data_IF_607414006021
#
_entry.id   IF_607414006021
#
_cell.length_a   1.000
_cell.length_b   1.000
_cell.length_c   1.000
_cell.angle_alpha   90.00
_cell.angle_beta   90.00
_cell.angle_gamma   90.00
#
_symmetry.space_group_name_H-M   'P 1'
#
loop_
_entity.id
_entity.type
_entity.pdbx_description
1 polymer ?
#
# COMPACT_ATOMS: atom_id res chain seq x y z
N UNK A 1 19.71 -27.52 23.57
CA UNK A 1 19.01 -26.50 23.18
C UNK A 1 17.92 -26.55 21.46
N UNK A 2 16.97 -26.84 21.82
CA UNK A 2 16.16 -27.02 20.26
C UNK A 2 16.62 -25.75 19.70
N UNK A 3 17.08 -25.79 18.31
CA UNK A 3 16.73 -24.68 17.35
C UNK A 3 15.58 -24.27 17.66
N UNK A 4 14.96 -23.15 17.48
CA UNK A 4 13.59 -22.69 16.86
C UNK A 4 13.28 -22.42 15.83
N UNK A 5 12.17 -23.04 15.06
CA UNK A 5 12.30 -23.35 13.70
C UNK A 5 11.73 -21.83 13.47
N UNK A 6 12.42 -20.66 12.92
CA UNK A 6 12.04 -19.41 12.66
C UNK A 6 11.10 -19.46 11.42
N UNK A 7 9.86 -19.61 12.16
CA UNK A 7 8.56 -19.76 10.60
C UNK A 7 8.69 -18.81 9.56
N UNK A 8 8.90 -19.18 8.53
CA UNK A 8 9.59 -18.78 7.15
C UNK A 8 8.10 -18.02 7.17
N UNK A 9 7.98 -16.69 6.86
CA UNK A 9 7.09 -15.98 6.98
C UNK A 9 7.15 -15.93 5.43
N UNK A 10 5.86 -16.08 4.67
CA UNK A 10 5.67 -15.92 2.82
C UNK A 10 5.59 -14.84 2.59
N UNK A 11 6.55 -14.29 1.53
CA UNK A 11 6.29 -13.78 0.82
C UNK A 11 5.05 -12.88 1.07
N UNK A 12 4.38 -12.27 1.87
CA UNK A 12 2.64 -11.23 1.20
C UNK A 12 2.03 -10.97 -0.41
N UNK A 13 3.34 -10.59 -0.83
CA UNK A 13 3.38 -10.77 -2.40
C UNK A 13 2.94 -11.58 -3.65
N UNK A 14 2.99 -13.20 -2.99
CA UNK A 14 3.24 -14.16 -3.89
C UNK A 14 2.02 -14.74 -3.36
N UNK A 15 2.36 -15.45 -4.53
CA UNK A 15 0.40 -16.30 -4.74
C UNK A 15 -0.23 -16.38 -3.85
N UNK A 16 -1.30 -15.57 -3.63
CA UNK A 16 -2.56 -16.02 -2.34
C UNK A 16 -3.87 -16.25 -3.30
N UNK A 17 -4.37 -17.09 -2.47
CA UNK A 17 -6.39 -17.35 -3.08
C UNK A 17 -6.94 -15.40 -2.70
N UNK A 18 -7.26 -15.95 -4.01
CA UNK A 18 -8.29 -14.47 -4.05
C UNK A 18 -9.16 -13.96 -2.94
N UNK A 19 -9.96 -15.07 -2.20
CA UNK A 19 -10.64 -15.48 -1.26
C UNK A 19 -10.16 -14.28 -0.05
N UNK A 20 -8.95 -15.56 0.39
CA UNK A 20 -7.84 -14.84 0.85
C UNK A 20 -7.25 -14.16 1.18
N UNK A 21 -7.20 -12.83 0.17
CA UNK A 21 -6.56 -11.49 -0.24
C UNK A 21 -7.20 -10.85 0.00
N UNK A 22 -8.74 -11.07 -0.33
CA UNK A 22 -9.99 -10.36 0.02
C UNK A 22 -10.38 -10.27 1.12
N UNK A 23 -10.69 -11.40 2.06
CA UNK A 23 -10.77 -10.93 2.78
C UNK A 23 -9.47 -10.62 4.18
N UNK A 24 -8.66 -10.72 3.65
CA UNK A 24 -7.61 -10.09 4.80
C UNK A 24 -7.61 -8.42 4.57
N UNK A 25 -7.60 -8.08 2.99
CA UNK A 25 -7.97 -6.29 2.70
C UNK A 25 -8.73 -6.04 3.24
N UNK A 26 -10.01 -6.63 3.47
CA UNK A 26 -11.18 -5.67 3.89
C UNK A 26 -11.14 -6.16 5.53
N UNK A 27 -10.55 -7.34 6.26
CA UNK A 27 -10.60 -6.82 7.28
C UNK A 27 -9.33 -6.14 8.11
N UNK A 28 -8.15 -5.36 7.35
CA UNK A 28 -7.41 -4.66 7.86
C UNK A 28 -8.10 -3.13 7.72
N UNK A 29 -8.89 -2.52 6.53
CA UNK A 29 -9.83 -1.55 6.14
C UNK A 29 -10.79 -1.19 7.43
N UNK A 30 -11.81 -2.74 8.03
CA UNK A 30 -12.50 -2.62 9.05
C UNK A 30 -12.29 -2.20 10.29
N UNK A 31 -10.66 -2.22 10.42
CA UNK A 31 -10.01 -2.42 11.71
C UNK A 31 -9.64 -0.76 11.69
N UNK A 32 -9.50 -0.06 10.67
CA UNK A 32 -9.09 1.00 10.55
C UNK A 32 -10.25 2.57 10.27
N UNK A 33 -11.63 1.59 9.89
CA UNK A 33 -12.76 2.55 9.98
C UNK A 33 -13.40 2.10 11.64
N UNK A 34 -13.00 1.02 12.45
CA UNK A 34 -13.91 1.34 13.41
C UNK A 34 -12.84 1.90 14.77
N UNK A 35 -11.78 2.12 14.21
CA UNK A 35 -10.91 2.98 15.09
C UNK A 35 -11.40 4.41 14.91
N UNK A 36 -11.96 4.41 14.25
CA UNK A 36 -12.30 5.87 12.87
C UNK A 36 -11.35 6.75 12.32
N UNK A 37 -10.28 6.07 12.02
CA UNK A 37 -8.75 6.64 11.47
C UNK A 37 -9.08 6.50 9.77
N UNK A 38 -9.73 5.38 9.19
CA UNK A 38 -10.14 5.63 7.68
C UNK A 38 -11.60 5.93 7.73
N UNK A 39 -11.98 7.03 7.10
CA UNK A 39 -13.15 7.83 6.98
C UNK A 39 -14.38 7.14 5.45
N UNK A 40 -13.42 6.67 4.27
CA UNK A 40 -13.72 6.31 3.40
C UNK A 40 -13.18 5.73 2.81
N UNK A 41 -13.51 4.81 2.37
CA UNK A 41 -13.07 3.41 1.38
C UNK A 41 -13.41 3.89 -0.29
N UNK A 42 -13.00 4.48 -1.15
CA UNK A 42 -13.12 4.89 -2.08
C UNK A 42 -12.44 4.10 -3.39
N UNK A 43 -11.87 3.19 -3.26
CA UNK A 43 -11.34 2.07 -3.98
C UNK A 43 -12.32 0.92 -5.04
N UNK A 44 -11.38 1.36 -6.44
CA UNK A 44 -12.62 0.72 -7.12
C UNK A 44 -11.40 -0.63 -7.52
N UNK A 45 -13.24 -1.42 -7.87
CA UNK A 45 -11.79 -3.01 -8.50
C UNK A 45 -12.47 -3.27 -9.76
N UNK A 46 -11.13 -3.25 -10.65
CA UNK A 46 -11.86 -3.58 -12.14
C UNK A 46 -11.02 -4.83 -12.73
N UNK A 47 -12.11 -5.69 -13.16
CA UNK A 47 -11.73 -7.26 -13.84
C UNK A 47 -11.08 -7.27 -15.08
N UNK A 48 -10.40 -7.28 -15.29
CA UNK A 48 -9.99 -7.77 -17.49
C UNK A 48 -11.29 -8.32 -17.34
N UNK A 49 -11.63 -8.78 -18.68
CA UNK A 49 -12.59 -9.59 -19.06
C UNK A 49 -12.64 -11.12 -19.03
N UNK A 50 -10.94 -11.56 -19.13
CA UNK A 50 -10.85 -12.63 -19.26
C UNK A 50 -9.95 -13.10 -17.89
N UNK A 51 -10.51 -12.37 -16.96
CA UNK A 51 -9.82 -12.45 -15.52
C UNK A 51 -8.55 -12.85 -15.17
N UNK A 52 -7.66 -12.13 -16.06
CA UNK A 52 -5.63 -12.42 -16.24
C UNK A 52 -5.47 -11.56 -15.04
N UNK A 53 -6.26 -10.12 -15.20
CA UNK A 53 -5.95 -9.02 -14.41
C UNK A 53 -6.96 -8.32 -13.25
N UNK A 54 -6.64 -8.14 -11.99
CA UNK A 54 -7.44 -7.33 -11.22
C UNK A 54 -6.96 -5.90 -11.04
N UNK A 55 -7.81 -4.43 -11.55
CA UNK A 55 -6.95 -3.44 -11.01
C UNK A 55 -7.60 -2.80 -10.22
N UNK A 56 -6.97 -2.34 -9.03
CA UNK A 56 -7.80 -1.87 -7.76
C UNK A 56 -7.31 -0.15 -7.74
N UNK A 57 -7.81 0.81 -7.79
CA UNK A 57 -7.77 2.71 -8.52
C UNK A 57 -8.47 2.82 -7.40
N UNK A 58 -8.11 4.01 -6.57
CA UNK A 58 -8.85 5.11 -6.16
C UNK A 58 -8.34 5.93 -4.91
N UNK A 59 -9.22 6.05 -3.53
CA UNK A 59 -8.12 6.64 -3.12
C UNK A 59 -9.18 5.88 -1.58
N UNK A 60 -8.51 5.76 -0.75
CA UNK A 60 -8.53 5.98 0.94
C UNK A 60 -8.48 7.45 1.47
N UNK A 61 -9.48 7.61 2.06
CA UNK A 61 -9.55 8.94 2.88
C UNK A 61 -9.17 8.52 4.71
N UNK A 62 -8.58 10.00 5.55
CA UNK A 62 -8.49 9.48 6.82
C UNK A 62 -8.42 10.64 7.45
N UNK A 63 -8.60 10.65 8.51
CA UNK A 63 -8.90 11.89 9.30
C UNK A 63 -7.50 12.56 9.76
N UNK A 64 -7.76 14.02 9.52
CA UNK A 64 -6.65 14.76 9.38
C UNK A 64 -6.66 15.34 8.58
N UNK A 65 -7.87 15.19 7.30
CA UNK A 65 -7.31 15.75 5.64
C UNK A 65 -6.11 14.58 5.05
N UNK A 66 -5.84 13.41 5.73
CA UNK A 66 -5.06 12.07 5.46
C UNK A 66 -5.86 11.75 4.35
N UNK A 67 -4.68 11.29 3.29
CA UNK A 67 -5.48 9.92 1.93
C UNK A 67 -3.98 9.29 1.88
N UNK A 68 -4.73 8.33 1.10
CA UNK A 68 -3.80 7.54 0.24
C UNK A 68 -4.61 6.92 -1.09
N UNK A 69 -3.72 7.73 -2.08
CA UNK A 69 -4.03 7.26 -3.23
C UNK A 69 -3.68 6.12 -3.51
N UNK A 70 -3.99 4.99 -4.59
CA UNK A 70 -3.83 3.46 -4.63
C UNK A 70 -3.87 3.63 -6.59
N UNK A 71 -2.98 3.34 -6.90
CA UNK A 71 -3.01 2.25 -7.86
C UNK A 71 -2.18 0.88 -8.04
N UNK A 72 -3.18 -0.47 -8.12
CA UNK A 72 -2.57 -1.27 -7.92
C UNK A 72 -3.00 -2.39 -8.82
N UNK A 73 -2.21 -3.33 -9.42
CA UNK A 73 -2.50 -4.36 -10.72
C UNK A 73 -2.12 -5.61 -9.69
N UNK A 74 -3.00 -6.45 -9.79
CA UNK A 74 -2.89 -8.10 -9.56
C UNK A 74 -2.94 -8.71 -10.82
N UNK A 75 -1.95 -9.43 -10.87
CA UNK A 75 -2.28 -10.86 -11.45
C UNK A 75 -2.59 -11.84 -11.01
N UNK A 76 -3.41 -12.24 -12.24
CA UNK A 76 -4.61 -13.58 -11.91
C UNK A 76 -4.05 -14.92 -12.06
N UNK A 77 -4.01 -15.95 -11.69
CA UNK A 77 -4.27 -16.91 -12.33
C UNK A 77 -5.19 -18.15 -11.48
N UNK A 78 -5.78 -19.19 -12.43
CA UNK A 78 -6.55 -20.36 -11.99
C UNK A 78 -5.62 -21.67 -11.60
N UNK A 79 -5.80 -22.10 -10.55
CA UNK A 79 -5.01 -23.78 -10.40
C UNK A 79 -5.92 -24.38 -9.97
N UNK A 80 -6.47 -25.60 -10.27
CA UNK A 80 -6.67 -26.31 -10.07
C UNK A 80 -8.73 -25.68 -9.78
N UNK A 81 -9.45 -24.88 -10.32
CA UNK A 81 -10.48 -24.16 -10.29
C UNK A 81 -10.32 -23.15 -9.49
N UNK A 82 -9.12 -22.96 -8.56
CA UNK A 82 -9.18 -21.60 -7.57
C UNK A 82 -8.79 -20.87 -8.18
N UNK A 83 -8.44 -19.48 -7.83
CA UNK A 83 -8.67 -18.23 -8.30
C UNK A 83 -7.30 -17.79 -7.24
N UNK A 84 -5.90 -17.90 -8.04
CA UNK A 84 -5.10 -16.92 -6.98
C UNK A 84 -4.19 -15.86 -7.85
N UNK A 85 -4.21 -14.93 -6.78
CA UNK A 85 -3.76 -13.40 -7.25
C UNK A 85 -2.42 -13.04 -6.66
N UNK A 86 -1.44 -12.11 -7.46
CA UNK A 86 -0.16 -11.60 -6.93
C UNK A 86 -0.19 -10.12 -7.51
N UNK A 87 0.77 -9.41 -6.66
CA UNK A 87 0.97 -8.11 -6.71
C UNK A 87 1.80 -8.34 -7.94
N UNK A 88 1.65 -7.24 -8.98
CA UNK A 88 2.53 -7.39 -10.27
C UNK A 88 2.79 -5.51 -10.30
N UNK A 89 1.94 -4.60 -10.02
CA UNK A 89 2.41 -2.93 -10.08
C UNK A 89 2.17 -2.93 -8.47
N UNK A 90 1.99 -1.77 -7.94
CA UNK A 90 1.66 -0.58 -7.40
C UNK A 90 1.83 0.73 -7.08
N UNK A 91 1.27 1.47 -7.12
CA UNK A 91 1.60 2.80 -6.28
C UNK A 91 0.94 3.08 -5.16
N UNK A 92 1.42 3.83 -4.11
CA UNK A 92 0.67 3.90 -2.43
C UNK A 92 1.25 5.37 -3.01
N UNK A 93 0.45 6.92 -2.96
CA UNK A 93 0.96 8.05 -2.75
C UNK A 93 0.00 8.59 -1.21
N UNK A 94 0.74 8.71 -0.33
CA UNK A 94 0.38 9.05 0.66
C UNK A 94 0.48 11.11 0.75
N UNK A 95 -0.92 11.16 0.45
CA UNK A 95 -0.96 12.69 0.99
C UNK A 95 -1.98 13.51 1.87
N UNK A 96 -1.38 14.94 2.50
CA UNK A 96 -1.97 15.90 3.19
C UNK A 96 -3.07 16.79 2.55
N UNK A 97 -4.09 16.72 2.60
CA UNK A 97 -4.92 18.24 2.59
C UNK A 97 -4.78 19.06 3.60
N UNK A 98 -4.13 20.17 3.50
CA UNK A 98 -4.26 21.26 4.90
C UNK A 98 -5.62 22.16 4.48
N UNK A 99 -6.25 22.63 6.23
CA UNK A 99 -7.45 23.75 5.72
C UNK A 99 -7.22 24.67 4.82
N UNK A 100 -6.59 24.90 4.26
CA UNK A 100 -6.36 25.89 3.28
C UNK A 100 -6.69 24.95 1.83
N UNK A 101 -6.74 24.08 1.94
CA UNK A 101 -6.74 22.94 0.82
C UNK A 101 -5.86 22.76 -0.07
N UNK A 102 -4.80 23.04 -0.10
CA UNK A 102 -3.60 22.68 -0.05
C UNK A 102 -3.04 21.58 0.28
N UNK A 103 -3.00 20.21 -1.39
CA UNK A 103 -2.69 19.06 -1.60
C UNK A 103 -0.77 18.59 -0.96
N UNK A 104 -0.69 18.31 0.25
CA UNK A 104 0.56 18.10 0.56
C UNK A 104 1.11 16.79 0.37
N UNK A 105 2.40 16.26 -0.81
CA UNK A 105 2.52 14.90 -1.00
C UNK A 105 3.50 14.69 0.64
N UNK A 106 3.26 13.44 0.95
CA UNK A 106 3.98 12.76 2.22
C UNK A 106 5.02 12.17 1.82
N UNK A 107 4.79 11.15 1.28
CA UNK A 107 5.39 9.55 0.96
C UNK A 107 5.14 9.07 -0.46
N UNK A 108 5.36 8.19 -0.78
CA UNK A 108 4.92 7.33 -2.13
C UNK A 108 5.91 5.96 -2.03
N UNK A 109 5.28 4.79 -2.01
CA UNK A 109 5.59 3.54 -2.60
C UNK A 109 5.37 3.03 -3.60
N UNK A 110 6.19 2.41 -4.68
CA UNK A 110 5.85 2.17 -5.57
C UNK A 110 6.88 1.04 -6.19
N UNK A 111 6.38 0.44 -7.36
CA UNK A 111 7.58 -0.47 -8.40
C UNK A 111 7.42 -0.20 -9.54
N UNK A 112 7.49 0.82 -10.30
CA UNK A 112 8.17 1.35 -11.36
C UNK A 112 9.20 0.71 -11.85
N UNK A 113 9.31 -0.04 -13.34
CA UNK A 113 10.54 -0.30 -13.78
C UNK A 113 11.10 0.47 -14.29
N UNK A 114 11.12 1.46 -14.54
CA UNK A 114 11.98 2.90 -14.98
C UNK A 114 13.21 2.24 -14.17
N UNK A 115 13.16 2.49 -12.44
CA UNK A 115 14.53 2.26 -11.82
C UNK A 115 15.04 1.61 -11.92
N UNK A 116 14.56 -0.10 -12.31
CA UNK A 116 15.73 -1.13 -12.81
C UNK A 116 16.96 -0.65 -13.68
N UNK A 117 17.21 0.70 -14.43
CA UNK A 117 17.75 1.18 -15.28
C UNK A 117 18.81 2.07 -14.44
N UNK A 118 18.81 2.29 -12.88
CA UNK A 118 19.77 2.56 -12.05
C UNK A 118 20.37 1.58 -11.24
N UNK A 119 21.02 0.69 -11.73
CA UNK A 119 21.95 -0.53 -11.09
C UNK A 119 21.08 -1.16 -10.03
N UNK A 120 19.43 -0.89 -9.64
CA UNK A 120 19.22 -1.49 -8.49
C UNK A 120 18.65 -2.97 -8.97
N UNK A 121 19.07 -4.05 -7.73
CA UNK A 121 18.47 -5.37 -8.05
C UNK A 121 17.06 -5.70 -8.26
N UNK A 122 16.04 -4.25 -7.70
CA UNK A 122 14.66 -4.85 -7.92
C UNK A 122 14.21 -3.30 -8.24
N UNK A 123 12.88 -3.06 -8.39
CA UNK A 123 12.00 -2.08 -9.13
C UNK A 123 11.71 -1.43 -7.67
N UNK A 124 11.63 -1.80 -6.24
CA UNK A 124 11.05 -1.20 -4.95
C UNK A 124 11.71 -0.01 -4.34
N UNK A 125 10.59 0.89 -4.86
CA UNK A 125 11.34 2.48 -4.48
C UNK A 125 10.34 3.56 -3.38
N UNK A 126 10.67 4.07 -2.46
CA UNK A 126 9.88 5.04 -1.07
C UNK A 126 10.09 6.36 -2.13
N UNK A 127 9.39 7.10 -2.45
CA UNK A 127 9.78 8.47 -2.23
C UNK A 127 9.14 9.21 -1.42
N UNK A 128 9.84 10.15 -0.88
CA UNK A 128 9.99 11.16 0.45
C UNK A 128 10.21 12.63 -0.07
N UNK A 129 9.05 13.20 0.50
CA UNK A 129 9.06 14.90 -0.08
C UNK A 129 10.08 15.53 1.46
N UNK A 130 10.48 16.49 1.72
CA UNK A 130 11.26 16.94 2.50
C UNK A 130 10.42 18.20 2.76
N UNK A 131 10.66 19.21 3.81
CA UNK A 131 10.16 20.22 4.60
C UNK A 131 10.17 21.51 2.89
N UNK A 132 11.48 21.26 2.27
CA UNK A 132 11.56 22.03 1.31
C UNK A 132 11.22 21.78 0.03
N UNK A 133 9.74 20.86 -0.10
CA UNK A 133 9.26 20.16 -1.19
C UNK A 133 10.23 19.18 -2.02
N UNK A 134 11.89 19.21 -1.41
CA UNK A 134 12.16 18.42 -2.63
C UNK A 134 11.98 17.00 -2.47
N UNK A 135 12.02 15.89 -3.63
CA UNK A 135 11.89 14.76 -3.20
C UNK A 135 13.17 13.92 -3.10
N UNK A 136 13.02 13.00 -2.47
CA UNK A 136 13.98 12.10 -2.53
C UNK A 136 13.55 10.44 -2.47
N UNK A 137 14.55 9.87 -3.78
CA UNK A 137 13.82 8.47 -3.81
C UNK A 137 14.75 7.22 -3.02
N UNK A 138 14.38 6.85 -2.23
CA UNK A 138 14.83 5.58 -1.96
C UNK A 138 14.65 3.82 -2.05
N UNK A 139 15.66 3.42 -2.72
CA UNK A 139 15.70 2.05 -3.11
C UNK A 139 15.35 1.38 -1.62
N UNK A 140 14.18 0.37 -1.73
CA UNK A 140 13.74 -0.06 -0.76
C UNK A 140 14.25 -1.72 -0.72
N UNK A 141 13.84 -2.24 -2.01
CA UNK A 141 14.54 -3.52 -1.92
C UNK A 141 13.24 -4.67 -1.72
N UNK A 142 12.92 -6.14 -2.48
CA UNK A 142 11.64 -6.95 -2.32
C UNK A 142 11.38 -6.96 -1.00
N UNK A 143 12.47 -7.26 -0.34
CA UNK A 143 12.34 -7.47 1.02
C UNK A 143 11.60 -6.67 2.06
N UNK A 144 11.66 -5.27 1.63
CA UNK A 144 10.87 -4.22 2.58
C UNK A 144 9.78 -3.32 1.22
N UNK A 145 9.27 -4.84 0.46
CA UNK A 145 7.82 -4.19 0.14
C UNK A 145 6.72 -3.91 0.54
N UNK A 146 6.40 -2.69 0.81
CA UNK A 146 5.47 -2.47 2.05
C UNK A 146 4.01 -2.96 0.88
N UNK A 147 2.98 -3.94 2.25
CA UNK A 147 1.88 -4.19 1.46
C UNK A 147 0.69 -2.59 2.04
N UNK A 148 -0.04 -2.41 1.56
CA UNK A 148 -1.14 -1.39 1.64
C UNK A 148 -0.94 -1.25 3.18
N UNK A 149 -1.25 -1.92 3.59
CA UNK A 149 -1.84 -2.36 5.18
C UNK A 149 -0.68 -1.11 6.11
N UNK A 150 1.11 -1.88 5.52
CA UNK A 150 1.99 -1.04 6.07
C UNK A 150 2.23 0.43 6.10
N UNK A 151 1.50 0.70 4.41
CA UNK A 151 1.32 2.20 3.94
C UNK A 151 0.80 2.75 5.00
N UNK A 152 -0.79 2.48 5.26
CA UNK A 152 -1.55 3.00 6.16
C UNK A 152 -1.13 3.18 7.95
N UNK A 153 -0.19 2.00 8.41
CA UNK A 153 0.50 2.07 9.51
C UNK A 153 1.29 2.93 9.72
N UNK A 154 2.01 3.37 8.44
CA UNK A 154 3.19 4.16 8.84
C UNK A 154 2.62 5.93 8.42
N UNK A 155 1.60 6.21 7.62
CA UNK A 155 0.43 7.15 7.41
C UNK A 155 -0.02 7.36 8.77
N UNK A 156 -0.71 6.29 9.17
CA UNK A 156 -0.91 6.90 11.17
C UNK A 156 -0.39 7.36 11.90
N UNK A 157 1.23 6.90 12.05
CA UNK A 157 2.56 7.29 13.05
C UNK A 157 2.78 7.86 12.64
N UNK A 158 2.65 9.03 10.94
CA UNK A 158 3.23 10.26 10.58
C UNK A 158 2.39 10.95 11.18
N UNK A 159 0.63 10.86 10.90
CA UNK A 159 0.07 11.76 11.83
C UNK A 159 -0.28 12.05 12.79
N UNK A 160 0.10 10.96 13.46
CA UNK A 160 0.60 10.92 15.30
C UNK A 160 1.32 12.28 15.49
N UNK A 161 2.44 11.74 14.78
CA UNK A 161 3.64 13.04 14.82
C UNK A 161 3.20 14.54 14.59
N UNK A 162 2.41 14.47 13.65
CA UNK A 162 2.33 15.99 12.71
C UNK A 162 1.03 16.43 13.74
N UNK A 163 -0.14 16.19 14.08
CA UNK A 163 -0.92 16.50 14.80
C UNK A 163 -0.97 16.67 16.24
N UNK A 164 0.04 15.73 17.02
CA UNK A 164 0.33 15.82 18.35
C UNK A 164 -1.09 15.22 19.17
N UNK A 165 -2.13 14.50 18.62
CA UNK A 165 -3.08 14.21 19.03
C UNK A 165 -4.38 13.75 18.01
N UNK A 166 -4.36 12.84 17.16
CA UNK A 166 -5.81 12.40 16.46
C UNK A 166 -6.83 12.73 17.05
N UNK A 167 -7.10 12.97 18.10
CA UNK A 167 -8.04 12.56 19.16
C UNK A 167 -8.36 13.33 20.21
N UNK A 168 -8.33 14.20 20.13
CA UNK A 168 -9.08 15.38 20.69
C UNK A 168 -10.58 16.03 19.91
#
# INVERSE_FOLDING_TARGET
MPAGRLARRSDPHDWNRFDNYLKTHQGYLAHWERIGFLLEDALEWRFEEDWSRITIRGRLHFRGGYSIAVDKVLEVRSIRGRCEVRTKYYAYQALRTTPDEEVRRLFRYDNDHQYTREGHPDEHHKHIVDEAGQEHVIWVGRQNWPTLHKVIDELFTLALQLDGTLWQ
#
